data_IF_017355107488
#
_entry.id   IF_017355107488
#
_cell.length_a   1.000
_cell.length_b   1.000
_cell.length_c   1.000
_cell.angle_alpha   90.00
_cell.angle_beta   90.00
_cell.angle_gamma   90.00
#
_symmetry.space_group_name_H-M   'P 1'
#
loop_
_entity.id
_entity.type
_entity.pdbx_description
1 polymer ?
#
# COMPACT_ATOMS: atom_id res chain seq x y z
N UNK A 1 -5.11 -8.58 -10.87
CA UNK A 1 -6.66 -7.97 -10.41
C UNK A 1 -7.23 -8.43 -9.44
N UNK A 2 -7.81 -7.86 -8.62
CA UNK A 2 -8.73 -8.55 -7.24
C UNK A 2 -10.05 -8.98 -8.02
N UNK A 3 -10.57 -9.93 -7.11
CA UNK A 3 -11.26 -11.13 -7.41
C UNK A 3 -12.67 -10.28 -7.60
N UNK A 4 -13.31 -10.49 -7.53
CA UNK A 4 -15.07 -9.97 -8.11
C UNK A 4 -15.56 -9.64 -6.75
N UNK A 5 -15.54 -10.22 -5.88
CA UNK A 5 -15.70 -10.20 -4.32
C UNK A 5 -15.25 -8.23 -3.57
N UNK A 6 -14.49 -7.90 -4.73
CA UNK A 6 -13.36 -6.93 -3.83
C UNK A 6 -14.13 -5.91 -4.43
N UNK A 7 -14.78 -4.76 -4.15
CA UNK A 7 -15.86 -3.71 -4.61
C UNK A 7 -15.54 -2.07 -4.39
N UNK A 8 -15.11 -2.17 -3.22
CA UNK A 8 -14.34 -1.01 -3.02
C UNK A 8 -12.89 -0.49 -2.64
N UNK A 9 -12.78 0.76 -2.07
CA UNK A 9 -11.05 1.27 -1.90
C UNK A 9 -11.40 0.04 -0.24
N UNK A 10 -11.83 0.10 0.24
CA UNK A 10 -11.63 -0.86 1.88
C UNK A 10 -11.66 -1.99 1.17
N UNK A 11 -12.01 -2.93 0.25
CA UNK A 11 -12.05 -4.24 0.17
C UNK A 11 -10.67 -4.87 -0.52
N UNK A 12 -10.40 -3.35 -1.31
CA UNK A 12 -9.25 -3.75 -2.08
C UNK A 12 -7.85 -3.62 -0.71
N UNK A 13 -7.98 -2.47 0.08
CA UNK A 13 -7.36 -2.57 1.07
C UNK A 13 -6.54 -3.96 1.86
N UNK A 14 -7.82 -4.77 2.53
CA UNK A 14 -8.23 -5.74 3.00
C UNK A 14 -7.74 -6.86 2.35
N UNK A 15 -7.85 -6.71 0.90
CA UNK A 15 -7.77 -7.84 -0.15
C UNK A 15 -6.36 -7.67 0.05
N UNK A 16 -5.87 -7.08 -0.22
CA UNK A 16 -3.60 -7.02 -0.31
C UNK A 16 -3.32 -6.86 1.20
N UNK A 17 -3.73 -6.38 2.18
CA UNK A 17 -3.42 -7.02 3.65
C UNK A 17 -3.49 -8.85 4.36
N UNK A 18 -4.59 -9.32 3.38
CA UNK A 18 -4.70 -10.44 3.17
C UNK A 18 -3.54 -11.73 2.49
N UNK A 19 -3.61 -11.09 1.64
CA UNK A 19 -1.94 -11.91 1.05
C UNK A 19 -1.13 -11.17 2.02
N UNK A 20 -0.89 -10.66 2.41
CA UNK A 20 0.15 -9.97 3.59
C UNK A 20 0.36 -11.02 4.85
N UNK A 21 -0.89 -11.20 4.80
CA UNK A 21 -1.22 -12.30 6.27
C UNK A 21 -0.48 -14.28 5.34
N UNK A 22 -1.56 -13.99 4.16
CA UNK A 22 -0.92 -15.25 3.36
C UNK A 22 0.27 -15.49 3.81
N UNK A 23 1.19 -14.55 2.99
CA UNK A 23 3.01 -14.51 2.68
C UNK A 23 3.56 -14.79 4.22
N UNK A 24 3.21 -14.01 5.16
CA UNK A 24 3.85 -14.50 6.61
C UNK A 24 3.43 -15.06 7.30
N UNK A 25 2.56 -16.19 6.36
CA UNK A 25 1.67 -17.55 7.23
C UNK A 25 2.59 -18.91 6.52
N UNK A 26 3.33 -18.31 5.58
CA UNK A 26 4.42 -19.48 4.79
C UNK A 26 3.59 -19.73 3.76
N UNK A 27 2.45 -19.35 3.18
CA UNK A 27 1.80 -19.42 1.81
C UNK A 27 1.96 -18.58 0.71
N UNK A 28 2.65 -17.69 1.05
CA UNK A 28 2.64 -16.92 -0.62
C UNK A 28 1.66 -16.40 -0.49
N UNK A 29 2.00 -15.17 -1.80
CA UNK A 29 0.67 -14.07 -2.16
C UNK A 29 0.40 -14.84 -3.35
N UNK A 30 -0.19 -16.27 -3.60
CA UNK A 30 -0.95 -16.77 -4.41
C UNK A 30 -1.86 -17.58 -4.27
N UNK A 31 -1.90 -17.96 -2.94
CA UNK A 31 -2.72 -19.03 -2.29
C UNK A 31 -4.46 -18.22 -2.25
N UNK A 32 -5.22 -18.79 -3.12
CA UNK A 32 -6.72 -17.87 -3.06
C UNK A 32 -7.43 -17.98 -2.25
N UNK A 33 -7.36 -19.64 -1.81
CA UNK A 33 -8.45 -19.68 -1.01
C UNK A 33 -7.64 -19.49 0.30
N UNK A 34 -6.86 -19.27 0.92
CA UNK A 34 -6.64 -18.36 2.19
C UNK A 34 -6.70 -16.86 2.32
N UNK A 35 -6.20 -16.83 1.03
CA UNK A 35 -6.52 -15.07 1.00
C UNK A 35 -7.83 -14.80 1.31
N UNK A 36 -8.72 -15.38 0.45
CA UNK A 36 -10.29 -14.95 0.60
C UNK A 36 -10.56 -15.18 2.01
N UNK A 37 -10.27 -16.42 2.21
CA UNK A 37 -10.57 -16.53 3.73
C UNK A 37 -10.74 -15.53 4.79
N UNK A 38 -9.41 -14.53 4.83
CA UNK A 38 -8.44 -13.91 5.69
C UNK A 38 -9.40 -12.55 5.04
N UNK A 39 -9.52 -12.29 4.13
CA UNK A 39 -10.01 -11.34 3.57
C UNK A 39 -11.77 -11.02 3.71
N UNK A 40 -12.50 -12.24 3.59
CA UNK A 40 -14.09 -12.34 4.47
C UNK A 40 -13.70 -11.88 6.31
N UNK A 41 -12.63 -12.86 6.78
CA UNK A 41 -12.48 -12.40 7.83
C UNK A 41 -12.68 -10.87 8.50
N UNK A 42 -10.97 -10.23 7.71
CA UNK A 42 -11.16 -8.93 7.72
C UNK A 42 -12.34 -8.01 7.40
N UNK A 43 -13.25 -8.18 6.17
CA UNK A 43 -14.59 -7.57 5.92
C UNK A 43 -15.47 -7.58 6.97
N UNK A 44 -15.71 -8.90 7.40
CA UNK A 44 -16.25 -8.99 8.91
C UNK A 44 -16.28 -8.45 10.14
N UNK A 45 -15.36 -8.01 10.27
CA UNK A 45 -14.51 -8.10 11.86
C UNK A 45 -14.28 -8.98 12.55
N UNK A 46 -14.52 -10.27 12.17
CA UNK A 46 -14.25 -11.51 13.02
C UNK A 46 -12.20 -11.52 13.09
N UNK A 47 -11.55 -10.89 11.90
CA UNK A 47 -10.03 -10.26 12.80
C UNK A 47 -9.71 -9.34 12.56
N UNK A 48 -9.36 -8.27 13.46
CA UNK A 48 -8.59 -7.15 12.68
C UNK A 48 -7.29 -7.51 12.21
N UNK A 49 -7.03 -6.30 11.14
CA UNK A 49 -5.53 -6.22 11.07
C UNK A 49 -4.82 -5.82 12.43
N UNK A 50 -2.99 -6.35 12.43
CA UNK A 50 -2.17 -5.80 13.15
C UNK A 50 -2.11 -4.31 13.28
N UNK A 51 -1.82 -4.15 14.85
CA UNK A 51 -1.38 -2.84 15.22
C UNK A 51 -0.24 -2.31 13.91
N UNK A 52 0.33 -0.82 14.26
CA UNK A 52 1.39 -0.39 13.72
C UNK A 52 2.63 -0.68 14.34
N UNK A 53 2.74 -1.55 16.22
CA UNK A 53 3.71 -2.04 16.43
C UNK A 53 4.64 -3.27 15.81
N UNK A 54 3.85 -3.91 14.97
CA UNK A 54 4.42 -4.91 14.40
C UNK A 54 5.32 -4.82 13.01
N UNK A 55 4.80 -3.67 12.27
CA UNK A 55 5.93 -3.27 11.36
C UNK A 55 7.02 -2.62 12.01
N UNK A 56 6.92 -1.40 13.12
CA UNK A 56 7.85 -0.55 14.09
C UNK A 56 9.06 -2.05 14.43
N UNK A 57 8.66 -3.30 14.61
CA UNK A 57 9.24 -3.84 15.48
C UNK A 57 10.43 -4.36 14.25
N UNK A 58 9.72 -5.26 13.53
CA UNK A 58 10.25 -5.70 12.17
C UNK A 58 11.43 -4.87 11.74
N UNK A 59 11.18 -3.12 11.25
CA UNK A 59 12.01 -2.49 11.37
C UNK A 59 12.90 -2.21 11.90
N UNK A 60 12.98 -1.87 13.04
CA UNK A 60 13.69 -2.21 14.06
C UNK A 60 15.36 -3.16 13.93
N UNK A 61 14.29 -4.47 13.63
CA UNK A 61 15.61 -5.44 13.27
C UNK A 61 16.39 -5.38 12.07
N UNK A 62 16.05 -4.17 11.16
CA UNK A 62 17.32 -4.51 9.96
C UNK A 62 17.36 -2.59 9.99
N UNK A 63 17.64 -2.43 10.59
CA UNK A 63 18.30 -0.32 10.69
C UNK A 63 19.06 -0.56 9.73
N UNK A 64 20.43 -1.11 9.82
CA UNK A 64 21.74 -1.02 8.53
C UNK A 64 21.11 -1.55 7.66
N UNK A 65 19.89 -2.06 7.11
CA UNK A 65 19.70 -2.36 5.61
C UNK A 65 18.26 -1.26 5.07
N UNK A 66 18.40 -1.59 3.59
CA UNK A 66 17.95 -0.69 2.71
C UNK A 66 16.34 -1.36 2.43
N UNK A 67 15.46 -0.86 3.43
CA UNK A 67 13.77 -1.88 3.67
C UNK A 67 13.30 -1.93 2.38
N UNK A 68 13.75 -1.57 1.14
CA UNK A 68 13.26 -2.13 -0.65
C UNK A 68 14.05 -3.20 -1.33
N UNK A 69 15.33 -3.48 -0.82
CA UNK A 69 16.35 -4.06 -1.36
C UNK A 69 17.02 -5.05 -0.97
N UNK A 70 17.41 -4.63 0.50
CA UNK A 70 17.99 -5.29 1.62
C UNK A 70 19.51 -4.85 1.75
N UNK A 71 19.79 -4.06 0.71
CA UNK A 71 21.65 -3.35 0.32
C UNK A 71 21.76 -2.59 2.10
N UNK A 72 23.06 -2.80 2.16
CA UNK A 72 23.85 -2.24 3.72
C UNK A 72 24.41 -0.50 3.12
N UNK A 73 24.83 -0.05 3.97
CA UNK A 73 25.64 1.45 3.82
C UNK A 73 24.81 2.62 4.21
N UNK A 74 24.99 3.55 3.10
CA UNK A 74 24.54 4.72 3.10
C UNK A 74 23.01 4.46 3.19
N UNK A 75 22.20 4.74 4.18
CA UNK A 75 20.83 4.75 4.18
C UNK A 75 19.95 6.44 4.53
N UNK A 76 19.28 6.60 3.96
CA UNK A 76 18.27 7.72 3.98
C UNK A 76 16.74 7.90 4.23
N UNK A 77 16.10 8.72 5.20
CA UNK A 77 15.12 8.46 5.19
C UNK A 77 14.20 8.52 4.12
N UNK A 78 13.14 7.55 3.50
CA UNK A 78 12.26 7.92 2.55
C UNK A 78 10.94 7.98 3.01
N UNK A 79 10.04 9.06 2.28
CA UNK A 79 8.58 8.55 2.56
C UNK A 79 7.59 7.98 1.62
N UNK A 80 6.63 6.87 2.10
CA UNK A 80 5.96 5.90 1.56
C UNK A 80 5.08 6.96 0.37
N UNK A 81 4.18 7.96 1.23
CA UNK A 81 3.54 8.52 0.84
C UNK A 81 4.61 9.76 -0.02
N UNK A 82 5.05 10.44 -0.78
CA UNK A 82 5.87 11.56 -0.96
C UNK A 82 5.57 12.87 -0.19
N UNK A 83 5.95 13.81 0.17
CA UNK A 83 5.96 14.94 1.15
C UNK A 83 5.71 16.19 0.08
N UNK A 84 6.27 15.86 -1.55
CA UNK A 84 5.80 16.34 -2.42
C UNK A 84 4.30 16.50 -2.85
N UNK A 85 3.77 14.92 -2.71
CA UNK A 85 2.33 14.98 -2.78
C UNK A 85 1.74 14.46 -1.75
N UNK A 86 1.57 15.16 -0.61
CA UNK A 86 0.78 15.73 0.76
C UNK A 86 1.09 14.49 1.57
N UNK A 87 2.09 13.66 1.67
CA UNK A 87 2.31 12.44 2.62
C UNK A 87 2.63 13.28 3.86
N UNK A 88 2.31 12.65 4.85
CA UNK A 88 2.93 13.46 6.56
C UNK A 88 4.19 12.93 6.42
N UNK A 89 4.76 13.81 7.30
CA UNK A 89 6.07 13.52 7.92
C UNK A 89 5.61 12.88 9.39
N UNK A 90 5.37 11.46 9.33
CA UNK A 90 5.36 10.53 10.35
C UNK A 90 5.90 9.49 10.25
N UNK A 91 6.81 8.59 11.47
CA UNK A 91 7.57 7.33 11.45
C UNK A 91 6.38 6.14 10.91
N UNK A 92 5.63 6.34 10.62
CA UNK A 92 3.82 5.32 9.91
C UNK A 92 4.40 5.31 8.16
N UNK A 93 4.74 6.88 7.89
CA UNK A 93 5.03 7.36 6.59
C UNK A 93 6.58 7.08 6.12
N UNK A 94 7.21 6.94 6.92
CA UNK A 94 9.32 7.12 6.78
C UNK A 94 9.62 6.11 6.98
N UNK A 95 10.51 5.70 6.09
CA UNK A 95 11.35 4.16 6.19
C UNK A 95 12.40 4.39 5.56
N UNK A 96 13.69 3.37 6.19
CA UNK A 96 15.07 3.38 5.68
C UNK A 96 15.20 3.12 4.10
N UNK A 97 15.67 3.80 3.13
CA UNK A 97 15.91 3.40 2.00
C UNK A 97 17.32 3.95 1.34
N UNK A 98 18.11 3.19 0.90
CA UNK A 98 19.46 3.48 -0.28
C UNK A 98 19.05 4.43 -0.84
N UNK A 99 20.54 5.24 -1.08
CA UNK A 99 20.32 6.34 -1.85
C UNK A 99 19.41 5.67 -3.77
N UNK A 100 19.53 4.81 -4.14
CA UNK A 100 19.32 3.85 -5.37
C UNK A 100 17.96 3.91 -5.04
N UNK A 101 17.62 2.97 -3.99
CA UNK A 101 15.86 2.98 -4.24
C UNK A 101 15.12 4.31 -3.90
N UNK A 102 15.99 5.37 -3.09
CA UNK A 102 15.69 6.20 -2.83
C UNK A 102 15.12 7.46 -3.73
N UNK A 103 16.53 7.10 -5.00
CA UNK A 103 16.51 7.83 -5.99
C UNK A 103 15.49 8.02 -7.53
N UNK A 104 14.68 6.05 -7.16
CA UNK A 104 14.57 5.58 -8.38
C UNK A 104 12.85 5.53 -8.24
N UNK A 105 12.72 5.73 -6.64
CA UNK A 105 10.94 5.91 -6.28
C UNK A 105 10.89 7.46 -6.72
N UNK A 106 11.62 8.39 -5.95
CA UNK A 106 11.46 9.79 -6.44
C UNK A 106 10.16 10.04 -6.04
N UNK A 107 9.60 11.02 -6.66
CA UNK A 107 7.91 11.75 -6.17
C UNK A 107 6.96 10.69 -6.17
N UNK A 108 7.18 8.96 -6.27
CA UNK A 108 6.23 8.30 -7.08
C UNK A 108 5.34 7.58 -5.37
N UNK A 109 3.92 7.31 -5.36
CA UNK A 109 3.82 6.48 -4.93
C UNK A 109 4.67 4.87 -4.64
N UNK A 110 4.20 4.15 -3.87
CA UNK A 110 4.63 2.68 -3.90
C UNK A 110 4.39 1.34 -4.72
N UNK A 111 2.91 1.88 -4.63
CA UNK A 111 2.38 0.96 -5.75
C UNK A 111 2.47 1.46 -7.44
N UNK A 112 2.87 2.76 -7.49
CA UNK A 112 3.02 3.49 -8.73
C UNK A 112 4.89 3.14 -8.97
N UNK A 113 5.78 3.16 -8.43
CA UNK A 113 6.90 2.85 -8.29
C UNK A 113 6.80 1.47 -8.65
N UNK A 114 6.24 0.33 -7.93
CA UNK A 114 6.59 -1.13 -8.15
C UNK A 114 5.72 -1.93 -9.68
N UNK A 115 4.74 -0.58 -9.46
CA UNK A 115 3.69 -1.30 -10.85
C UNK A 115 2.81 -2.35 -9.98
N UNK A 116 1.79 -1.78 -11.68
CA UNK A 116 0.74 -3.15 -11.34
C UNK A 116 1.36 -5.19 -10.97
N UNK A 117 2.20 -5.08 -11.80
CA UNK A 117 3.07 -6.68 -12.16
C UNK A 117 4.09 -6.71 -10.73
N UNK A 118 5.00 -5.66 -10.00
CA UNK A 118 5.78 -5.77 -8.94
C UNK A 118 4.72 -5.55 -7.83
N UNK A 119 3.86 -5.42 -7.79
CA UNK A 119 2.87 -5.09 -6.14
C UNK A 119 3.08 -6.39 -5.68
N UNK A 120 3.35 -7.25 -5.75
CA UNK A 120 3.13 -8.21 -5.37
C UNK A 120 4.80 -8.62 -4.72
N UNK A 121 5.75 -8.20 -5.36
CA UNK A 121 6.90 -8.50 -4.71
C UNK A 121 7.63 -6.95 -3.85
N UNK A 122 6.27 -6.41 -2.99
CA UNK A 122 6.41 -5.34 -2.06
C UNK A 122 7.29 -6.17 -0.93
N UNK A 123 8.29 -5.37 0.01
CA UNK A 123 8.59 -5.87 1.03
C UNK A 123 7.59 -5.59 2.52
N UNK A 124 6.93 -6.51 3.13
CA UNK A 124 6.38 -7.04 3.81
C UNK A 124 5.90 -5.75 4.65
N UNK A 125 7.16 -5.08 5.66
CA UNK A 125 7.33 -3.51 6.02
C UNK A 125 6.24 -2.71 5.45
N UNK A 126 6.73 -2.65 4.25
CA UNK A 126 6.49 -1.49 3.88
C UNK A 126 4.93 -1.02 3.04
N UNK A 127 4.46 -2.99 2.64
CA UNK A 127 3.19 -2.71 1.77
C UNK A 127 2.37 -2.53 3.36
N UNK A 128 2.87 -3.00 4.37
CA UNK A 128 1.86 -3.17 5.79
C UNK A 128 1.61 -1.75 6.25
N UNK A 129 2.54 -1.16 6.30
CA UNK A 129 2.85 0.71 6.57
C UNK A 129 1.81 1.21 5.53
N UNK A 130 1.92 0.77 4.38
CA UNK A 130 1.58 1.58 3.60
C UNK A 130 0.26 1.20 3.00
N UNK A 131 -0.78 0.14 3.08
CA UNK A 131 -2.40 0.01 3.61
C UNK A 131 -2.55 0.79 4.45
N UNK A 132 -1.91 0.54 5.45
CA UNK A 132 -2.63 1.37 7.01
C UNK A 132 -2.65 2.75 6.99
N UNK A 133 -1.38 3.64 5.93
CA UNK A 133 -1.47 4.88 5.82
C UNK A 133 -2.13 5.33 5.08
N UNK A 134 -2.77 4.48 3.66
CA UNK A 134 -3.70 5.07 3.16
C UNK A 134 -5.06 4.76 3.27
N UNK A 135 -5.18 3.60 4.27
CA UNK A 135 -6.72 3.72 4.27
C UNK A 135 -6.82 4.52 5.64
N UNK A 136 -6.05 4.85 6.64
CA UNK A 136 -6.26 6.16 7.26
C UNK A 136 -6.90 7.83 6.42
N UNK A 137 -6.17 7.72 5.46
CA UNK A 137 -6.21 9.04 4.43
C UNK A 137 -7.76 8.80 3.79
N UNK A 138 -7.58 7.28 3.13
CA UNK A 138 -9.07 7.10 2.58
C UNK A 138 -10.42 7.37 3.18
N UNK A 139 -9.92 7.21 4.75
CA UNK A 139 -11.56 6.94 6.02
C UNK A 139 -11.41 8.37 6.30
N UNK A 140 -10.27 9.34 6.24
CA UNK A 140 -10.39 10.93 6.58
C UNK A 140 -10.79 11.60 5.53
N UNK A 141 -10.81 11.05 3.93
CA UNK A 141 -11.60 11.71 3.03
C UNK A 141 -13.05 11.31 2.80
N UNK A 142 -13.60 10.35 3.48
CA UNK A 142 -14.67 9.82 3.53
C UNK A 142 -14.66 8.57 2.23
N UNK A 143 -13.45 8.04 1.32
CA UNK A 143 -13.40 7.53 0.23
C UNK A 143 -13.31 6.04 0.77
N UNK A 144 -13.75 5.61 1.63
CA UNK A 144 -12.95 4.02 1.81
C UNK A 144 -14.03 3.05 0.89
N UNK A 145 -15.29 3.78 0.70
CA UNK A 145 -16.64 2.68 0.12
C UNK A 145 -16.72 3.29 -0.90
N UNK A 146 -16.24 3.70 -1.52
CA UNK A 146 -16.10 4.19 -3.67
C UNK A 146 -15.47 2.87 -3.90
N UNK A 147 -16.69 2.45 -4.93
CA UNK A 147 -16.38 1.26 -5.47
C UNK A 147 -16.63 1.58 -6.97
N UNK A 148 -16.52 0.58 -7.72
CA UNK A 148 -16.16 0.56 -9.24
C UNK A 148 -16.85 1.58 -10.25
N UNK A 149 -18.36 2.01 -9.65
CA UNK A 149 -19.24 2.68 -10.04
C UNK A 149 -18.93 4.00 -9.66
N UNK A 150 -18.09 4.63 -9.09
CA UNK A 150 -18.03 5.65 -8.34
C UNK A 150 -16.62 6.08 -8.46
N UNK A 151 -15.52 5.39 -9.19
CA UNK A 151 -14.07 5.99 -9.49
C UNK A 151 -13.90 6.87 -9.70
N UNK A 152 -15.21 7.58 -10.80
CA UNK A 152 -14.33 8.64 -11.58
C UNK A 152 -14.28 9.45 -10.12
N UNK A 153 -15.15 9.72 -9.60
CA UNK A 153 -15.22 10.36 -8.64
C UNK A 153 -13.64 10.95 -7.23
N UNK A 154 -12.85 10.06 -7.84
CA UNK A 154 -10.98 9.51 -7.39
C UNK A 154 -10.59 10.05 -8.32
N UNK A 155 -10.88 9.77 -9.38
CA UNK A 155 -9.65 9.86 -10.87
C UNK A 155 -10.20 11.84 -11.30
N UNK A 156 -10.65 11.93 -10.88
CA UNK A 156 -10.62 13.71 -11.34
C UNK A 156 -9.67 14.22 -10.78
N UNK A 157 -9.48 13.98 -9.76
CA UNK A 157 -8.14 14.31 -9.01
C UNK A 157 -6.97 13.74 -8.61
N UNK A 158 -7.08 12.35 -9.23
CA UNK A 158 -6.06 11.41 -8.91
C UNK A 158 -4.98 11.69 -10.17
N UNK A 159 -3.30 11.94 -10.27
CA UNK A 159 -2.37 12.27 -10.92
C UNK A 159 -2.14 11.08 -11.71
N UNK A 160 -2.15 9.54 -11.11
CA UNK A 160 -1.85 8.49 -11.85
C UNK A 160 -2.62 7.94 -12.59
N UNK A 161 -4.32 8.29 -12.97
CA UNK A 161 -5.24 8.24 -13.47
C UNK A 161 -4.78 7.64 -15.09
N UNK A 162 -3.47 8.32 -15.64
CA UNK A 162 -2.99 8.36 -16.93
C UNK A 162 -2.45 6.59 -16.88
N UNK A 163 -2.11 5.52 -15.36
CA UNK A 163 -1.81 4.42 -15.58
C UNK A 163 -2.54 3.64 -15.58
N UNK A 164 -4.21 3.96 -15.45
CA UNK A 164 -4.85 2.75 -15.25
C UNK A 164 -6.00 2.84 -16.30
N UNK A 165 -6.24 1.58 -16.62
CA UNK A 165 -7.57 1.37 -17.48
C UNK A 165 -8.79 1.87 -16.45
N UNK A 166 -10.24 2.47 -17.62
CA UNK A 166 -11.38 3.09 -17.24
C UNK A 166 -11.61 1.68 -16.04
N UNK A 167 -12.26 2.31 -15.21
CA UNK A 167 -13.56 1.23 -14.43
C UNK A 167 -13.07 0.03 -13.52
N UNK A 168 -11.69 0.34 -14.03
CA UNK A 168 -11.22 -1.44 -13.18
C UNK A 168 -10.39 -1.10 -11.55
N UNK A 169 -10.81 -1.48 -11.01
CA UNK A 169 -9.98 -1.40 -9.35
C UNK A 169 -8.63 -1.85 -9.76
N UNK A 170 -8.18 -1.30 -9.51
CA UNK A 170 -6.91 -1.74 -8.84
C UNK A 170 -5.70 -0.81 -7.49
N UNK A 171 -4.54 -1.16 -7.50
CA UNK A 171 -3.92 -0.69 -6.71
C UNK A 171 -3.76 0.41 -6.67
N UNK A 172 -3.66 1.00 -7.70
CA UNK A 172 -3.27 2.73 -7.93
C UNK A 172 -4.54 3.32 -7.53
N UNK A 173 -6.03 2.43 -7.49
CA UNK A 173 -6.98 3.60 -6.96
C UNK A 173 -6.75 3.71 -5.51
N UNK A 174 -5.84 2.69 -5.07
CA UNK A 174 -5.80 3.27 -3.44
C UNK A 174 -4.75 4.24 -3.63
N UNK A 175 -4.19 4.48 -4.53
CA UNK A 175 -2.82 5.74 -4.16
C UNK A 175 -3.72 7.38 -5.30
N UNK A 176 -4.88 7.01 -5.19
CA UNK A 176 -5.74 8.51 -5.49
C UNK A 176 -5.82 9.40 -4.73
N UNK A 177 -5.46 8.88 -3.74
CA UNK A 177 -5.28 10.41 -2.76
C UNK A 177 -4.38 11.23 -2.58
N UNK A 178 -3.04 10.67 -3.40
CA UNK A 178 -1.85 11.32 -3.84
C UNK A 178 -2.16 12.34 -4.43
N UNK A 179 -1.20 13.69 -4.05
CA UNK A 179 -1.61 14.73 -4.39
C UNK A 179 -0.47 15.46 -5.02
N UNK A 180 -0.14 16.53 -6.10
CA UNK A 180 0.55 17.69 -6.16
C UNK A 180 0.64 18.91 -4.99
N UNK A 181 0.84 19.07 -4.38
CA UNK A 181 1.74 20.09 -3.47
C UNK A 181 1.62 20.83 -4.71
N UNK A 182 0.93 22.50 -4.48
CA UNK A 182 1.00 23.27 -4.99
C UNK A 182 1.95 24.22 -4.88
#
# INVERSE_FOLDING_TARGET
MPPAAVKTIRDLIFWQYAKIIAASAGMGKSNYRFIMDRYKKLRSGEIEWSSSIREYVKERERLDECIYCGAKGNLSVDHLIPLSRGGPDTPDNAVMACRSCNSSKGSRGVYEWYGLEGRDHLPRVVEGKYLKLLYRLHDERGSLDVGRADLKRLCNECEISHLCEESVLTVYCLESILRKRR
#
